data_IF_609806825008
#
_entry.id   IF_609806825008
#
_cell.length_a   1.000
_cell.length_b   1.000
_cell.length_c   1.000
_cell.angle_alpha   90.00
_cell.angle_beta   90.00
_cell.angle_gamma   90.00
#
_symmetry.space_group_name_H-M   'P 1'
#
loop_
_entity.id
_entity.type
_entity.pdbx_description
1 polymer ?
#
# COMPACT_ATOMS: atom_id res chain seq x y z
N UNK A 1 -4.76 -17.86 5.02
CA UNK A 1 -4.24 -18.96 5.85
C UNK A 1 -5.35 -19.00 6.70
N UNK A 2 -5.39 -20.45 7.63
CA UNK A 2 -6.58 -20.76 8.18
C UNK A 2 -6.92 -19.83 9.10
N UNK A 3 -6.67 -18.45 9.32
CA UNK A 3 -7.39 -17.14 10.15
C UNK A 3 -8.23 -16.64 9.07
N UNK A 4 -8.16 -17.00 7.76
CA UNK A 4 -9.08 -16.02 6.46
C UNK A 4 -10.48 -16.13 7.00
N UNK A 5 -10.98 -14.92 6.63
CA UNK A 5 -12.35 -14.90 6.73
C UNK A 5 -13.25 -15.04 5.58
N UNK A 6 -14.13 -15.92 5.49
CA UNK A 6 -15.23 -16.40 4.83
C UNK A 6 -16.41 -14.79 4.40
N UNK A 7 -16.09 -15.17 2.92
CA UNK A 7 -17.26 -13.85 2.70
C UNK A 7 -17.78 -14.54 1.66
N UNK A 8 -19.19 -14.30 2.10
CA UNK A 8 -20.35 -14.94 1.01
C UNK A 8 -20.59 -14.45 -0.21
N UNK A 9 -21.18 -15.05 -1.00
CA UNK A 9 -21.56 -14.58 -2.72
C UNK A 9 -22.44 -13.25 -2.35
N UNK A 10 -23.30 -13.64 -1.24
CA UNK A 10 -24.34 -12.75 -1.05
C UNK A 10 -23.69 -11.25 -0.46
N UNK A 11 -22.93 -11.48 0.25
CA UNK A 11 -22.27 -10.14 0.67
C UNK A 11 -21.53 -9.20 -0.60
N UNK A 12 -20.78 -10.37 -1.01
CA UNK A 12 -19.73 -9.83 -2.38
C UNK A 12 -21.05 -9.22 -3.52
N UNK A 13 -21.90 -9.80 -3.61
CA UNK A 13 -22.98 -9.03 -4.81
C UNK A 13 -23.43 -7.81 -4.04
N UNK A 14 -23.90 -7.49 -2.57
CA UNK A 14 -24.78 -6.63 -1.69
C UNK A 14 -23.90 -5.43 -2.17
N UNK A 15 -22.64 -5.59 -1.59
CA UNK A 15 -21.97 -4.49 -1.31
C UNK A 15 -20.85 -4.29 -2.47
N UNK A 16 -21.58 -4.80 -3.45
CA UNK A 16 -20.16 -4.41 -4.77
C UNK A 16 -18.37 -5.04 -4.56
N UNK A 17 -18.14 -5.76 -4.21
CA UNK A 17 -16.86 -5.94 -3.16
C UNK A 17 -16.45 -6.95 -4.05
N UNK A 18 -15.12 -5.86 -4.59
CA UNK A 18 -13.82 -6.92 -5.59
C UNK A 18 -12.77 -6.93 -4.82
N UNK A 19 -11.97 -7.76 -5.57
CA UNK A 19 -10.91 -8.35 -5.37
C UNK A 19 -10.00 -7.50 -4.79
N UNK A 20 -9.25 -7.23 -4.12
CA UNK A 20 -7.89 -5.88 -3.31
C UNK A 20 -9.15 -4.38 -2.20
N UNK A 21 -9.99 -5.00 -2.16
CA UNK A 21 -10.83 -4.20 -1.60
C UNK A 21 -10.39 -4.62 0.37
N UNK A 22 -10.41 -3.30 1.03
CA UNK A 22 -9.80 -3.51 2.80
C UNK A 22 -11.74 -3.81 3.44
N UNK A 23 -12.11 -5.01 3.74
CA UNK A 23 -13.23 -4.87 4.31
C UNK A 23 -13.45 -5.22 6.15
N UNK A 24 -13.98 -3.95 6.77
CA UNK A 24 -13.95 -4.53 8.22
C UNK A 24 -15.59 -4.36 8.40
N UNK A 25 -15.52 -5.54 9.61
CA UNK A 25 -16.77 -5.88 10.17
C UNK A 25 -16.73 -6.90 11.39
N UNK A 26 -17.60 -7.04 11.91
CA UNK A 26 -17.94 -8.08 12.96
C UNK A 26 -17.88 -9.38 12.36
N UNK A 27 -17.22 -10.59 12.77
CA UNK A 27 -16.67 -11.56 12.33
C UNK A 27 -17.57 -12.79 13.54
N UNK A 28 -17.48 -13.96 13.38
CA UNK A 28 -18.68 -15.08 13.66
C UNK A 28 -17.23 -16.31 13.39
N UNK A 29 -17.04 -17.09 14.43
CA UNK A 29 -16.25 -18.45 14.80
C UNK A 29 -16.96 -19.09 13.80
N UNK A 30 -16.43 -20.00 13.27
CA UNK A 30 -17.01 -21.35 12.34
C UNK A 30 -17.97 -21.86 13.26
N UNK A 31 -19.04 -22.63 12.67
CA UNK A 31 -19.88 -23.84 13.30
C UNK A 31 -19.25 -24.97 12.97
N UNK A 32 -19.70 -26.44 13.43
CA UNK A 32 -18.89 -27.43 13.67
C UNK A 32 -19.11 -27.98 12.50
N UNK A 33 -19.71 -27.93 11.26
CA UNK A 33 -19.33 -27.81 9.83
C UNK A 33 -18.83 -26.70 8.41
N UNK A 34 -18.09 -25.77 9.32
CA UNK A 34 -17.34 -24.60 8.58
C UNK A 34 -15.79 -24.65 9.41
N UNK A 35 -14.75 -24.34 8.33
CA UNK A 35 -13.97 -24.21 8.37
C UNK A 35 -12.92 -23.09 8.65
N UNK A 36 -13.70 -22.38 8.36
CA UNK A 36 -13.40 -20.22 8.70
C UNK A 36 -13.98 -19.69 9.69
N UNK A 37 -13.41 -18.36 9.78
CA UNK A 37 -14.46 -17.19 10.35
C UNK A 37 -14.93 -16.87 9.23
N UNK A 38 -16.30 -16.46 9.68
CA UNK A 38 -17.09 -15.98 8.58
C UNK A 38 -17.73 -14.41 8.64
N UNK A 39 -17.69 -13.67 8.07
CA UNK A 39 -18.56 -12.17 8.08
C UNK A 39 -19.55 -11.97 8.03
N UNK A 40 -20.31 -11.39 9.53
CA UNK A 40 -21.30 -11.23 10.22
C UNK A 40 -21.72 -10.61 9.00
N UNK A 41 -21.28 -8.85 9.24
CA UNK A 41 -21.88 -7.93 9.43
C UNK A 41 -20.33 -6.81 8.71
N UNK A 42 -20.62 -6.19 7.56
CA UNK A 42 -19.97 -4.84 7.19
C UNK A 42 -19.98 -3.75 7.58
N UNK A 43 -18.84 -2.97 7.93
CA UNK A 43 -18.94 -2.05 8.80
C UNK A 43 -18.34 -0.89 7.91
N UNK A 44 -17.05 -1.06 7.50
CA UNK A 44 -16.55 -0.26 6.22
C UNK A 44 -16.21 -1.41 5.21
N UNK A 45 -15.85 -0.30 3.89
CA UNK A 45 -15.18 -1.06 2.94
C UNK A 45 -13.40 0.48 2.54
N UNK A 46 -13.06 0.08 2.03
CA UNK A 46 -11.62 0.93 1.80
C UNK A 46 -11.83 2.20 2.64
N UNK A 47 -11.94 1.74 4.20
CA UNK A 47 -11.73 3.22 5.03
C UNK A 47 -13.23 4.07 5.47
N UNK A 48 -14.67 3.59 4.60
CA UNK A 48 -15.80 4.47 4.06
C UNK A 48 -17.13 3.65 4.60
N UNK A 49 -17.90 4.06 4.77
CA UNK A 49 -18.97 3.70 4.95
C UNK A 49 -19.56 2.69 3.35
N UNK A 50 -20.25 1.35 3.45
CA UNK A 50 -20.40 0.41 2.75
C UNK A 50 -21.07 1.17 1.47
N UNK A 51 -22.18 2.05 2.02
CA UNK A 51 -22.91 2.41 1.27
C UNK A 51 -22.17 3.63 -0.33
N UNK A 52 -21.05 3.95 0.06
CA UNK A 52 -20.36 4.95 -0.78
C UNK A 52 -19.31 3.55 -1.98
N UNK A 53 -20.06 2.64 -2.22
CA UNK A 53 -19.09 1.74 -2.86
C UNK A 53 -19.38 1.65 -4.19
N UNK A 54 -20.66 1.95 -4.12
CA UNK A 54 -21.64 1.60 -5.63
C UNK A 54 -21.19 2.91 -6.45
N UNK A 55 -20.69 4.13 -5.78
CA UNK A 55 -20.46 5.20 -6.55
C UNK A 55 -19.23 5.34 -7.03
N UNK A 56 -18.08 4.28 -6.76
CA UNK A 56 -16.83 4.26 -6.79
C UNK A 56 -16.65 4.11 -8.27
N UNK A 57 -15.98 4.74 -8.85
CA UNK A 57 -15.27 4.43 -10.55
C UNK A 57 -14.60 3.13 -10.56
N UNK A 58 -14.60 2.48 -11.71
CA UNK A 58 -13.48 1.72 -11.46
C UNK A 58 -12.35 2.11 -11.94
N UNK A 59 -11.09 1.41 -11.36
CA UNK A 59 -9.82 1.71 -11.66
C UNK A 59 -9.61 1.84 -13.35
N UNK A 60 -10.00 0.92 -14.27
CA UNK A 60 -9.77 0.73 -15.04
C UNK A 60 -10.66 1.58 -16.16
N UNK A 61 -11.39 2.69 -15.77
CA UNK A 61 -12.40 3.67 -16.28
C UNK A 61 -12.08 5.36 -16.08
N UNK A 62 -10.89 4.99 -15.25
CA UNK A 62 -10.09 6.22 -14.71
C UNK A 62 -8.98 7.29 -16.48
N UNK A 63 -9.28 8.41 -15.88
CA UNK A 63 -8.51 8.61 -17.36
C UNK A 63 -6.96 9.08 -16.67
N UNK A 64 -6.18 8.28 -17.46
CA UNK A 64 -4.62 8.35 -17.37
C UNK A 64 -4.04 9.87 -17.15
N UNK A 65 -3.23 10.42 -16.48
CA UNK A 65 -2.81 11.68 -16.59
C UNK A 65 -1.77 11.51 -16.13
N UNK A 66 -0.68 12.83 -16.50
CA UNK A 66 0.80 13.21 -16.16
C UNK A 66 0.82 13.47 -14.71
N UNK A 67 1.47 13.12 -13.87
CA UNK A 67 1.62 13.53 -12.50
C UNK A 67 1.91 14.97 -12.38
N UNK A 68 1.05 16.19 -12.01
CA UNK A 68 1.09 17.22 -11.90
C UNK A 68 1.45 17.72 -10.07
N UNK A 69 1.09 16.84 -9.14
CA UNK A 69 1.54 17.09 -8.00
C UNK A 69 2.81 16.17 -7.43
N UNK A 70 3.88 17.26 -7.36
CA UNK A 70 5.48 16.81 -6.75
C UNK A 70 5.26 16.33 -5.99
N UNK A 71 6.24 14.87 -5.28
CA UNK A 71 6.98 14.59 -3.87
C UNK A 71 8.23 15.03 -3.83
N UNK A 72 8.60 15.74 -2.84
CA UNK A 72 9.36 16.46 -2.05
C UNK A 72 9.67 15.41 -1.27
N UNK A 73 11.20 15.00 -1.27
CA UNK A 73 11.73 13.95 -1.03
C UNK A 73 12.77 14.51 0.33
N UNK A 74 12.96 15.77 0.27
CA UNK A 74 13.97 16.56 0.85
C UNK A 74 13.31 16.51 1.98
N UNK A 75 14.20 16.13 3.28
CA UNK A 75 13.73 16.12 4.39
C UNK A 75 14.74 16.66 5.52
N UNK A 76 15.71 16.18 5.96
CA UNK A 76 17.05 16.50 7.15
C UNK A 76 18.58 17.25 5.55
N UNK A 77 18.81 18.36 6.29
CA UNK A 77 20.22 18.57 5.58
C UNK A 77 21.53 17.40 5.15
N UNK A 78 21.32 16.63 6.24
CA UNK A 78 22.02 15.05 6.16
C UNK A 78 21.65 14.08 4.69
N UNK A 79 20.39 14.20 4.73
CA UNK A 79 20.19 13.46 3.63
C UNK A 79 19.85 13.64 1.72
N UNK A 80 21.28 13.69 1.82
CA UNK A 80 22.06 14.23 0.40
C UNK A 80 21.34 13.61 -0.82
N UNK A 81 20.79 12.16 -0.75
CA UNK A 81 20.66 11.48 -2.07
C UNK A 81 18.83 12.16 -2.32
N UNK A 82 17.88 12.29 -1.51
CA UNK A 82 16.57 12.61 -1.57
C UNK A 82 16.93 13.83 -2.24
N UNK A 83 17.79 14.98 -1.93
CA UNK A 83 18.48 16.35 -2.06
C UNK A 83 18.46 16.29 -3.54
N UNK A 84 19.35 15.48 -4.25
CA UNK A 84 19.71 15.31 -5.20
C UNK A 84 18.60 14.32 -6.44
N UNK A 85 17.54 13.34 -5.68
CA UNK A 85 16.87 13.07 -6.29
C UNK A 85 15.73 14.22 -6.58
N UNK A 86 15.67 14.77 -6.29
CA UNK A 86 14.57 16.27 -6.01
C UNK A 86 14.99 17.23 -7.12
N UNK A 87 16.05 17.41 -7.25
CA UNK A 87 17.03 18.16 -8.45
C UNK A 87 16.73 17.78 -9.90
N UNK A 88 17.58 16.08 -9.93
CA UNK A 88 17.91 15.52 -10.96
C UNK A 88 16.80 14.42 -11.58
N UNK A 89 15.72 14.01 -10.65
CA UNK A 89 14.73 12.73 -11.21
C UNK A 89 13.55 13.43 -10.43
N UNK A 90 12.96 14.83 -9.98
CA UNK A 90 11.71 14.94 -9.36
C UNK A 90 10.58 13.57 -9.81
N UNK A 91 10.39 13.41 -8.16
CA UNK A 91 9.04 12.08 -8.36
C UNK A 91 7.74 12.71 -8.43
N UNK A 92 6.56 12.37 -8.98
CA UNK A 92 4.70 12.90 -8.23
C UNK A 92 4.34 11.91 -8.14
N UNK A 93 2.77 12.19 -7.64
CA UNK A 93 1.79 12.01 -7.64
C UNK A 93 1.43 11.05 -8.94
N UNK A 94 1.62 9.78 -9.07
CA UNK A 94 1.34 8.96 -10.33
C UNK A 94 2.44 8.51 -11.03
N UNK A 95 3.53 9.07 -11.05
CA UNK A 95 5.04 8.97 -10.88
C UNK A 95 5.13 7.27 -11.58
N UNK A 96 5.29 6.82 -12.75
CA UNK A 96 6.20 5.42 -13.24
C UNK A 96 7.81 5.50 -12.70
N UNK A 97 8.56 5.04 -12.01
CA UNK A 97 9.84 4.95 -12.44
C UNK A 97 10.89 3.61 -12.13
N UNK A 98 12.03 3.42 -12.25
CA UNK A 98 12.37 2.89 -12.88
C UNK A 98 14.44 3.25 -11.74
N UNK A 99 14.53 2.62 -11.03
CA UNK A 99 15.88 2.73 -10.52
C UNK A 99 16.75 1.47 -11.35
N UNK A 100 17.50 2.09 -11.99
CA UNK A 100 18.60 1.02 -12.52
C UNK A 100 19.66 0.65 -11.46
N UNK A 101 20.27 -0.24 -11.21
CA UNK A 101 21.24 -0.10 -10.42
C UNK A 101 22.16 -1.60 -10.29
N UNK A 102 23.51 -1.62 -11.01
CA UNK A 102 24.19 -2.81 -10.35
C UNK A 102 23.90 -2.94 -8.94
N UNK A 103 24.28 -4.64 -8.95
CA UNK A 103 24.43 -5.20 -7.31
C UNK A 103 25.44 -4.62 -6.51
N UNK A 104 24.84 -4.37 -5.19
CA UNK A 104 25.78 -4.01 -3.89
C UNK A 104 26.24 -2.31 -4.39
N UNK A 105 25.26 -1.49 -5.04
CA UNK A 105 25.16 -0.32 -5.39
C UNK A 105 24.41 0.95 -4.44
N UNK A 106 23.62 0.17 -3.45
CA UNK A 106 22.91 1.02 -2.33
C UNK A 106 21.27 1.09 -2.60
N UNK A 107 21.21 0.33 -3.81
CA UNK A 107 19.28 0.55 -4.49
C UNK A 107 18.53 0.10 -3.00
N UNK A 108 19.29 -0.35 -1.90
CA UNK A 108 18.05 -1.11 -0.94
C UNK A 108 18.19 0.20 0.16
N UNK A 109 19.36 0.74 0.30
CA UNK A 109 19.25 1.80 0.71
C UNK A 109 18.58 3.24 0.37
N UNK A 110 18.27 3.40 -0.66
CA UNK A 110 17.76 4.53 -1.15
C UNK A 110 16.64 4.71 -1.25
N UNK A 111 16.42 3.48 -1.79
CA UNK A 111 14.88 2.98 -1.24
C UNK A 111 13.82 3.07 0.06
N UNK A 112 14.97 2.66 1.17
CA UNK A 112 14.72 2.72 2.66
C UNK A 112 14.22 4.58 3.14
N UNK A 113 15.39 4.54 2.46
CA UNK A 113 15.32 6.65 2.63
C UNK A 113 14.15 7.73 1.75
N UNK A 114 14.24 6.65 0.58
CA UNK A 114 12.73 7.44 -0.39
C UNK A 114 11.31 7.20 0.55
N UNK A 115 11.38 6.08 0.59
CA UNK A 115 10.15 5.39 1.84
C UNK A 115 10.02 6.34 3.21
N UNK A 116 11.04 6.70 3.76
CA UNK A 116 11.18 7.42 5.15
C UNK A 116 10.78 8.92 4.60
N UNK A 117 11.23 9.49 3.82
CA UNK A 117 10.93 10.77 3.10
C UNK A 117 9.32 10.76 2.54
N UNK A 118 8.79 9.87 2.26
CA UNK A 118 7.19 10.00 1.89
C UNK A 118 6.75 9.91 3.17
N UNK A 119 6.60 9.30 4.21
CA UNK A 119 6.00 9.25 5.18
C UNK A 119 6.03 10.04 6.45
N UNK A 120 7.19 11.08 6.11
CA UNK A 120 7.74 11.87 6.91
C UNK A 120 6.93 13.24 6.13
N UNK A 121 6.88 13.42 5.05
CA UNK A 121 6.64 14.83 4.20
C UNK A 121 5.29 14.50 3.54
N UNK A 122 4.43 13.32 3.32
CA UNK A 122 2.96 12.87 3.32
C UNK A 122 2.52 11.92 4.35
N UNK A 123 2.03 12.09 5.44
CA UNK A 123 1.55 11.57 5.90
C UNK A 123 0.26 10.64 5.22
N UNK A 124 -0.58 11.42 4.58
CA UNK A 124 -1.61 10.88 4.15
C UNK A 124 -1.64 10.04 2.84
N UNK A 125 -0.06 9.45 2.25
CA UNK A 125 0.03 8.77 1.35
C UNK A 125 0.69 7.50 1.88
N UNK A 126 -0.15 6.59 1.25
CA UNK A 126 -0.50 4.88 2.13
C UNK A 126 0.90 4.29 1.15
N UNK A 127 2.00 4.29 1.74
CA UNK A 127 3.36 3.56 0.90
C UNK A 127 3.13 1.79 1.29
N UNK A 128 3.21 1.47 0.34
CA UNK A 128 3.25 0.06 0.28
C UNK A 128 4.71 -0.78 -0.37
N UNK A 129 5.30 -1.60 0.56
CA UNK A 129 6.92 -1.93 -0.09
C UNK A 129 6.77 -3.81 -0.21
N UNK A 130 6.91 -3.84 -1.76
CA UNK A 130 6.61 -5.31 -2.31
C UNK A 130 8.13 -5.65 -2.12
N UNK A 131 8.63 -6.43 -1.51
CA UNK A 131 9.67 -7.08 -1.43
C UNK A 131 9.58 -8.52 -2.32
N UNK A 132 10.36 -9.23 -3.42
CA UNK A 132 9.80 -10.25 -4.33
C UNK A 132 11.51 -11.06 -4.18
N UNK A 133 11.05 -12.60 -3.67
CA UNK A 133 12.15 -13.30 -4.15
C UNK A 133 13.79 -12.59 -3.36
N UNK A 134 13.33 -11.86 -2.65
CA UNK A 134 14.59 -11.09 -1.50
C UNK A 134 14.43 -11.85 -0.25
N UNK A 135 16.30 -11.66 0.20
CA UNK A 135 16.31 -12.74 1.03
C UNK A 135 15.77 -12.29 2.46
N UNK A 136 15.82 -13.21 3.70
CA UNK A 136 15.41 -12.84 4.81
C UNK A 136 15.53 -11.55 6.02
N UNK A 137 17.16 -12.15 5.38
CA UNK A 137 17.51 -10.67 6.35
C UNK A 137 17.40 -9.20 5.93
N UNK A 138 17.45 -9.17 4.41
CA UNK A 138 16.97 -7.88 3.75
C UNK A 138 15.98 -7.25 3.78
N UNK A 139 14.53 -8.53 4.01
CA UNK A 139 13.14 -8.52 4.46
C UNK A 139 13.04 -7.75 6.08
N UNK A 140 13.78 -8.12 6.80
CA UNK A 140 13.92 -7.80 8.20
C UNK A 140 14.91 -6.34 8.35
N UNK A 141 15.66 -5.95 7.79
CA UNK A 141 16.34 -5.01 7.29
C UNK A 141 15.75 -3.85 7.21
N UNK A 142 15.42 -3.79 5.62
CA UNK A 142 14.10 -3.02 5.61
C UNK A 142 12.94 -2.54 6.31
N UNK A 143 12.46 -3.53 7.02
CA UNK A 143 11.13 -3.42 7.87
C UNK A 143 11.70 -2.57 9.38
N UNK A 144 13.07 -3.25 9.91
CA UNK A 144 13.84 -2.35 10.72
C UNK A 144 14.02 -0.72 10.69
N UNK A 145 14.35 -0.50 9.25
CA UNK A 145 14.48 0.64 9.10
C UNK A 145 13.50 1.68 8.92
N UNK A 146 12.42 1.29 8.35
CA UNK A 146 11.16 1.89 7.95
C UNK A 146 10.13 2.21 8.57
N UNK A 147 9.90 1.35 9.80
CA UNK A 147 9.33 1.41 10.39
C UNK A 147 7.98 0.63 10.34
N UNK A 148 6.84 0.22 11.26
CA UNK A 148 5.95 -1.13 11.44
C UNK A 148 4.54 -0.44 10.55
N UNK A 149 4.18 0.65 10.06
CA UNK A 149 3.63 1.09 8.88
C UNK A 149 3.58 1.25 7.78
N UNK A 150 4.63 0.14 7.40
CA UNK A 150 4.87 0.19 5.94
C UNK A 150 4.96 -1.59 5.35
#
# INVERSE_FOLDING_TARGET
GPDDIYVSPSQIRRFGLRRGMTVRGAIRPPKESERYFALLKVEKINGKSPEVVHDLVNFEDLVPMHPEKRLLLETVPESIEMRIMDLVSPIGMGQRALIVAPPRTGKTVLMQKMTKAINENYPEVKVIVLLVDERPEEVTDFKRNVGKDV
#
